data_IF_878567217188
#
_entry.id   IF_878567217188
#
_cell.length_a   1.000
_cell.length_b   1.000
_cell.length_c   1.000
_cell.angle_alpha   90.00
_cell.angle_beta   90.00
_cell.angle_gamma   90.00
#
_symmetry.space_group_name_H-M   'P 1'
#
loop_
_entity.id
_entity.type
_entity.pdbx_description
1 polymer ?
#
# COMPACT_ATOMS: atom_id res chain seq x y z
N UNK A 1 22.67 -0.18 -19.51
CA UNK A 1 23.42 -2.11 -18.89
C UNK A 1 22.13 -2.09 -18.74
N UNK A 2 21.84 -3.75 -18.78
CA UNK A 2 20.88 -4.37 -18.83
C UNK A 2 21.38 -5.50 -18.17
N UNK A 3 21.20 -5.51 -16.67
CA UNK A 3 22.21 -6.47 -15.35
C UNK A 3 20.76 -7.39 -15.58
N UNK A 4 20.84 -8.52 -15.78
CA UNK A 4 19.84 -9.86 -15.25
C UNK A 4 19.12 -9.87 -14.16
N UNK A 5 18.12 -10.17 -13.84
CA UNK A 5 17.02 -10.22 -12.26
C UNK A 5 18.25 -11.58 -11.73
N UNK A 6 18.34 -10.23 -10.24
CA UNK A 6 19.30 -11.66 -9.57
C UNK A 6 17.72 -12.71 -9.08
N UNK A 7 18.54 -13.90 -8.87
CA UNK A 7 17.93 -14.94 -8.46
C UNK A 7 17.91 -15.29 -7.21
N UNK A 8 16.83 -14.05 -6.75
CA UNK A 8 16.85 -14.53 -5.10
C UNK A 8 15.18 -14.89 -5.39
N UNK A 9 15.06 -16.38 -4.41
CA UNK A 9 13.85 -16.99 -4.63
C UNK A 9 13.33 -16.64 -2.78
N UNK A 10 12.07 -17.39 -2.58
CA UNK A 10 11.52 -17.73 -1.53
C UNK A 10 12.49 -18.50 -0.31
N UNK A 11 13.00 -19.96 -1.42
CA UNK A 11 13.57 -20.85 -0.77
C UNK A 11 15.46 -20.08 -0.37
N UNK A 12 16.44 -19.34 -1.11
CA UNK A 12 17.09 -18.67 -1.21
C UNK A 12 16.80 -17.71 0.43
N UNK A 13 15.74 -16.66 0.76
CA UNK A 13 15.46 -16.42 1.91
C UNK A 13 15.41 -16.65 2.96
N UNK A 14 14.74 -18.18 2.81
CA UNK A 14 14.34 -18.91 4.10
C UNK A 14 15.80 -19.60 4.53
N UNK A 15 16.80 -19.62 3.60
CA UNK A 15 18.10 -20.26 4.05
C UNK A 15 18.78 -19.26 4.58
N UNK A 16 18.87 -18.04 4.05
CA UNK A 16 19.48 -16.78 4.58
C UNK A 16 18.88 -16.98 5.98
N UNK A 17 17.59 -16.28 6.45
CA UNK A 17 17.31 -15.88 7.89
C UNK A 17 17.20 -17.20 8.18
N UNK A 18 17.23 -18.61 8.43
CA UNK A 18 17.56 -19.60 8.96
C UNK A 18 19.05 -19.69 9.57
N UNK A 19 19.96 -19.36 8.66
CA UNK A 19 21.86 -19.42 8.98
C UNK A 19 21.87 -17.76 9.20
N UNK A 20 21.11 -16.96 9.61
CA UNK A 20 21.89 -15.96 10.10
C UNK A 20 22.22 -15.73 11.45
N UNK A 21 23.37 -14.88 11.57
CA UNK A 21 23.35 -14.09 13.07
C UNK A 21 22.96 -13.29 13.14
N UNK A 22 22.30 -12.46 12.36
CA UNK A 22 21.56 -11.07 12.58
C UNK A 22 20.23 -11.75 13.15
N UNK A 23 19.57 -10.74 14.15
CA UNK A 23 18.84 -10.99 15.41
C UNK A 23 17.76 -10.09 14.28
N UNK A 24 16.76 -11.34 14.37
CA UNK A 24 15.44 -11.10 12.91
C UNK A 24 14.37 -11.43 13.47
N UNK A 25 12.94 -10.34 13.80
CA UNK A 25 12.13 -10.00 14.20
C UNK A 25 11.28 -11.84 13.49
N UNK A 26 10.74 -13.07 15.01
CA UNK A 26 10.11 -13.91 14.41
C UNK A 26 9.68 -14.23 13.33
N UNK A 27 8.51 -13.00 13.49
CA UNK A 27 7.53 -13.18 12.42
C UNK A 27 7.79 -13.02 10.76
N UNK A 28 9.40 -12.81 10.64
CA UNK A 28 10.22 -12.96 9.07
C UNK A 28 10.07 -13.82 9.12
N UNK A 29 10.55 -14.76 10.14
CA UNK A 29 11.06 -16.47 9.33
C UNK A 29 9.72 -17.12 9.38
N UNK A 30 8.55 -16.95 10.37
CA UNK A 30 7.34 -17.56 10.18
C UNK A 30 6.62 -17.47 8.85
N UNK A 31 6.55 -16.18 8.58
CA UNK A 31 5.73 -15.60 6.94
C UNK A 31 6.65 -16.15 6.16
N UNK A 32 8.09 -16.44 6.00
CA UNK A 32 8.76 -16.70 5.21
C UNK A 32 8.58 -18.75 5.13
N UNK A 33 8.68 -19.05 6.18
CA UNK A 33 8.05 -20.77 6.05
C UNK A 33 6.87 -20.82 5.53
N UNK A 34 5.56 -19.94 5.79
CA UNK A 34 4.26 -20.22 4.95
C UNK A 34 4.25 -20.03 3.46
N UNK A 35 4.45 -19.01 3.11
CA UNK A 35 5.15 -18.16 1.55
C UNK A 35 5.30 -19.72 0.69
N UNK A 36 4.77 -19.63 -0.50
CA UNK A 36 4.62 -20.74 -1.40
C UNK A 36 6.14 -20.64 -1.89
N UNK A 37 7.01 -21.86 -2.24
CA UNK A 37 8.17 -21.99 -3.00
C UNK A 37 8.13 -21.02 -3.98
N UNK A 38 7.60 -21.33 -4.76
CA UNK A 38 7.53 -20.31 -6.08
C UNK A 38 7.05 -19.50 -5.64
N UNK A 39 6.92 -18.80 -4.87
CA UNK A 39 6.06 -17.46 -5.05
C UNK A 39 7.04 -16.28 -5.18
N UNK A 40 6.57 -15.18 -6.01
CA UNK A 40 7.54 -13.81 -6.67
C UNK A 40 8.20 -13.25 -5.57
N UNK A 41 9.19 -12.81 -5.73
CA UNK A 41 9.94 -11.91 -4.99
C UNK A 41 10.43 -10.64 -5.79
N UNK A 42 9.77 -9.64 -5.37
CA UNK A 42 9.96 -8.41 -5.91
C UNK A 42 11.56 -7.74 -5.32
N UNK A 43 12.47 -7.67 -6.11
CA UNK A 43 13.98 -7.49 -6.03
C UNK A 43 14.02 -6.06 -6.72
N UNK A 44 14.77 -4.53 -5.65
CA UNK A 44 15.60 -3.74 -6.02
C UNK A 44 16.51 -3.36 -5.68
N UNK A 45 17.82 -2.42 -6.30
CA UNK A 45 19.19 -2.38 -5.95
C UNK A 45 19.25 -0.82 -5.44
N UNK A 46 19.35 -0.13 -4.55
CA UNK A 46 19.49 0.86 -4.29
C UNK A 46 20.84 0.81 -3.06
N UNK A 47 21.17 2.32 -3.21
CA UNK A 47 22.45 2.54 -1.86
C UNK A 47 21.75 2.55 -0.65
N UNK A 48 22.43 2.17 -0.05
CA UNK A 48 21.87 1.86 1.82
C UNK A 48 21.85 2.88 2.09
N UNK A 49 22.25 4.29 2.02
CA UNK A 49 22.40 5.40 2.34
C UNK A 49 20.99 6.12 2.23
N UNK A 50 20.29 5.74 0.44
CA UNK A 50 19.34 6.47 -0.13
C UNK A 50 17.99 5.61 0.71
N UNK A 51 18.34 4.14 0.80
CA UNK A 51 16.90 3.86 1.74
C UNK A 51 17.00 4.12 2.70
N UNK A 52 18.33 4.17 3.78
CA UNK A 52 17.85 5.02 5.09
C UNK A 52 17.14 5.76 5.31
N UNK A 53 17.71 6.80 4.33
CA UNK A 53 17.05 8.01 4.47
C UNK A 53 15.48 7.99 4.24
N UNK A 54 15.03 6.77 3.16
CA UNK A 54 13.64 6.63 3.34
C UNK A 54 12.73 6.21 4.39
N UNK A 55 13.70 5.29 4.71
CA UNK A 55 12.97 4.55 6.04
C UNK A 55 12.99 5.58 7.08
N UNK A 56 14.02 6.99 7.72
CA UNK A 56 13.95 7.26 8.73
C UNK A 56 12.47 8.24 8.25
N UNK A 57 12.52 8.90 6.95
CA UNK A 57 11.31 9.94 6.56
C UNK A 57 9.87 8.92 6.90
N UNK A 58 9.93 7.80 6.59
CA UNK A 58 8.93 7.13 6.71
C UNK A 58 8.50 6.32 8.24
N UNK A 59 9.53 5.98 8.77
CA UNK A 59 9.43 5.22 10.47
C UNK A 59 9.44 7.36 11.68
N UNK A 60 9.41 7.73 11.17
CA UNK A 60 9.39 9.15 11.81
C UNK A 60 7.58 9.48 11.71
N UNK A 61 7.33 9.22 10.87
CA UNK A 61 5.56 8.99 10.42
C UNK A 61 4.50 7.92 11.12
N UNK A 62 5.03 6.78 11.60
CA UNK A 62 4.18 6.19 12.37
C UNK A 62 4.49 4.59 12.78
N UNK A 63 5.99 4.32 11.34
CA UNK A 63 6.32 2.67 11.14
C UNK A 63 7.28 2.01 11.96
N UNK A 64 6.99 1.79 13.19
CA UNK A 64 8.03 1.25 13.99
C UNK A 64 8.61 -0.04 13.73
N UNK A 65 8.31 -0.86 12.48
CA UNK A 65 8.42 -1.95 12.32
C UNK A 65 9.53 -1.77 11.01
N UNK A 66 9.68 -0.47 10.48
CA UNK A 66 11.17 0.08 9.53
C UNK A 66 12.30 0.53 10.94
N UNK A 67 12.13 0.84 11.75
CA UNK A 67 13.53 1.19 12.68
C UNK A 67 14.45 0.11 12.83
N UNK A 68 14.22 -1.11 12.88
CA UNK A 68 15.30 -2.40 12.11
C UNK A 68 16.08 -2.12 11.35
N UNK A 69 15.63 -1.44 10.46
CA UNK A 69 16.75 -0.67 9.51
C UNK A 69 17.72 0.02 9.24
N UNK A 70 17.37 1.59 10.24
CA UNK A 70 18.12 2.36 10.36
C UNK A 70 19.86 2.40 10.55
N UNK A 71 19.96 1.54 11.53
CA UNK A 71 21.31 0.98 11.95
C UNK A 71 22.39 0.32 11.06
N UNK A 72 21.54 -0.70 10.99
CA UNK A 72 22.24 -1.67 9.78
C UNK A 72 22.79 -0.78 8.47
N UNK A 73 21.34 -0.10 7.62
CA UNK A 73 21.83 0.49 6.33
C UNK A 73 22.68 1.74 6.35
N UNK A 74 22.89 2.63 7.65
CA UNK A 74 24.03 3.71 7.95
C UNK A 74 25.46 2.90 8.17
N UNK A 75 25.68 1.68 8.84
CA UNK A 75 26.58 1.09 8.55
C UNK A 75 27.57 0.58 7.32
N UNK A 76 26.61 1.09 6.30
CA UNK A 76 26.83 0.40 4.79
C UNK A 76 27.16 1.71 3.87
N UNK A 77 26.92 2.86 4.33
CA UNK A 77 26.95 4.16 4.05
C UNK A 77 26.35 4.07 2.42
N UNK A 78 27.53 4.14 1.69
CA UNK A 78 26.58 4.03 -0.09
C UNK A 78 26.99 2.88 -0.62
N UNK A 79 27.11 1.63 0.16
CA UNK A 79 27.21 0.49 -0.80
C UNK A 79 25.65 0.04 -1.25
N UNK A 80 25.70 -0.53 -2.41
CA UNK A 80 24.31 -1.45 -3.11
C UNK A 80 23.84 -2.41 -1.86
N UNK A 81 22.96 -2.45 -1.76
CA UNK A 81 21.88 -3.15 -1.09
C UNK A 81 21.00 -3.73 -2.42
N UNK A 82 20.74 -4.76 -2.14
CA UNK A 82 19.27 -5.77 -2.51
C UNK A 82 18.25 -5.18 -1.47
N UNK A 83 16.59 -4.99 -2.08
CA UNK A 83 15.58 -4.70 -0.92
C UNK A 83 14.80 -6.27 -1.44
N UNK A 84 14.65 -6.92 -1.02
CA UNK A 84 14.20 -8.27 -1.24
C UNK A 84 12.43 -8.28 -0.60
N UNK A 85 11.34 -8.37 -1.20
CA UNK A 85 10.21 -8.26 -0.98
C UNK A 85 9.29 -9.29 -1.51
N UNK A 86 8.60 -9.96 -0.08
CA UNK A 86 7.95 -10.88 -0.06
C UNK A 86 6.15 -10.89 0.46
N UNK A 87 5.12 -10.88 -0.56
CA UNK A 87 4.18 -10.77 0.17
C UNK A 87 3.08 -11.91 0.63
N UNK A 88 2.82 -12.08 1.63
CA UNK A 88 1.98 -13.20 2.08
C UNK A 88 0.25 -12.70 2.93
N UNK A 89 -0.31 -12.94 2.28
CA UNK A 89 -1.54 -12.27 2.33
C UNK A 89 -1.74 -10.91 2.84
N UNK A 90 -1.77 -10.69 4.24
CA UNK A 90 -1.75 -9.00 4.62
C UNK A 90 -0.47 -8.95 5.06
N UNK A 91 0.39 -9.68 4.83
CA UNK A 91 1.83 -9.58 5.46
C UNK A 91 3.12 -9.44 4.29
N UNK A 92 3.89 -8.55 4.39
CA UNK A 92 4.95 -7.77 3.71
C UNK A 92 6.09 -8.49 4.55
N UNK A 93 7.09 -9.38 3.87
CA UNK A 93 8.21 -9.37 4.58
C UNK A 93 9.38 -8.76 3.27
N UNK A 94 10.16 -8.06 4.26
CA UNK A 94 11.35 -7.02 3.74
C UNK A 94 12.33 -7.73 4.27
N UNK A 95 13.65 -8.34 3.51
CA UNK A 95 14.71 -8.71 3.40
C UNK A 95 15.87 -7.25 2.95
N UNK A 96 16.57 -7.53 3.83
CA UNK A 96 17.54 -6.34 2.69
C UNK A 96 19.14 -7.24 2.67
N UNK A 97 19.82 -7.65 1.26
CA UNK A 97 20.70 -8.30 1.08
C UNK A 97 22.14 -7.14 0.89
N UNK A 98 23.19 -7.56 1.32
CA UNK A 98 24.40 -6.51 0.57
C UNK A 98 23.89 -7.34 -1.17
N UNK A 99 24.71 -6.30 -2.15
CA UNK A 99 24.28 -6.64 -3.61
C UNK A 99 25.84 -7.34 -3.71
N UNK A 100 26.70 -7.20 -3.21
CA UNK A 100 28.16 -7.42 -3.02
C UNK A 100 28.24 -9.47 -3.13
N UNK A 101 27.63 -10.13 -2.28
CA UNK A 101 27.80 -11.04 -1.41
C UNK A 101 26.91 -11.90 -0.91
N UNK A 102 25.35 -11.05 -1.16
CA UNK A 102 24.44 -11.27 -0.74
C UNK A 102 23.70 -11.50 0.98
N UNK A 103 24.65 -11.13 1.77
CA UNK A 103 24.52 -11.20 3.45
C UNK A 103 23.70 -10.32 3.74
N UNK A 104 22.91 -11.47 4.72
CA UNK A 104 21.87 -10.61 5.36
C UNK A 104 22.37 -9.91 6.02
N UNK A 105 21.63 -8.48 6.11
CA UNK A 105 21.83 -7.15 6.53
C UNK A 105 20.52 -6.89 7.64
N UNK A 106 19.41 -7.06 7.30
CA UNK A 106 18.37 -6.79 8.21
C UNK A 106 16.85 -7.44 7.20
N UNK A 107 16.00 -7.57 8.17
CA UNK A 107 14.97 -7.88 7.63
C UNK A 107 13.60 -7.55 8.14
N UNK A 108 12.83 -7.23 8.40
CA UNK A 108 11.30 -7.14 9.29
C UNK A 108 10.03 -7.49 8.34
N UNK A 109 9.11 -7.57 9.26
CA UNK A 109 8.10 -8.45 8.75
C UNK A 109 6.96 -7.07 8.80
N UNK A 110 6.21 -6.96 8.08
CA UNK A 110 4.89 -5.94 8.44
C UNK A 110 3.50 -6.85 8.47
N UNK A 111 2.63 -6.23 9.35
CA UNK A 111 1.31 -6.64 8.89
C UNK A 111 0.57 -5.84 8.78
N UNK A 112 0.44 -5.63 7.59
CA UNK A 112 -0.80 -4.75 6.96
C UNK A 112 -1.81 -4.44 7.12
N UNK A 113 -2.20 -5.55 8.32
CA UNK A 113 -3.61 -5.28 8.72
C UNK A 113 -3.81 -4.48 10.04
N UNK A 114 -2.72 -4.90 10.99
CA UNK A 114 -2.41 -4.19 12.13
C UNK A 114 -2.66 -2.15 11.69
N UNK A 115 -3.71 -1.88 12.19
CA UNK A 115 -3.65 -0.44 11.72
C UNK A 115 -5.20 -0.28 10.81
N UNK A 116 -5.59 -1.43 10.20
CA UNK A 116 -6.65 -1.34 9.56
C UNK A 116 -7.86 -0.81 9.89
N UNK A 117 -7.97 0.77 10.11
CA UNK A 117 -9.73 0.78 10.33
C UNK A 117 -10.46 0.39 8.73
N UNK A 118 -11.28 -0.45 9.28
CA UNK A 118 -12.24 -0.90 8.53
C UNK A 118 -13.97 -0.59 8.09
N UNK A 119 -14.65 -0.01 7.30
CA UNK A 119 -16.08 0.33 7.23
C UNK A 119 -16.43 -0.71 5.95
N UNK A 120 -17.72 -1.27 6.62
CA UNK A 120 -18.57 -1.90 5.61
C UNK A 120 -19.57 -1.05 4.93
N UNK A 121 -19.44 -1.92 3.58
CA UNK A 121 -20.25 -0.89 2.39
C UNK A 121 -21.56 0.17 3.14
N UNK A 122 -22.39 -0.90 3.96
CA UNK A 122 -23.56 -0.53 4.40
C UNK A 122 -23.05 0.53 5.39
N UNK A 123 -22.02 0.57 6.29
CA UNK A 123 -21.62 1.96 7.18
C UNK A 123 -21.32 3.39 5.78
N UNK A 124 -20.36 3.12 5.23
CA UNK A 124 -20.03 3.62 3.85
C UNK A 124 -21.10 4.21 3.42
N UNK A 125 -22.40 3.61 3.20
CA UNK A 125 -23.37 3.93 2.00
C UNK A 125 -24.37 4.75 3.13
N UNK A 126 -24.15 4.47 4.14
CA UNK A 126 -24.81 5.64 5.23
C UNK A 126 -24.41 6.75 5.83
N UNK A 127 -22.95 7.15 5.73
CA UNK A 127 -22.25 8.32 5.55
C UNK A 127 -21.93 8.92 4.41
N UNK A 128 -22.28 8.39 3.39
CA UNK A 128 -22.45 8.99 1.59
C UNK A 128 -23.46 9.43 1.69
N UNK A 129 -24.59 9.09 2.37
CA UNK A 129 -26.23 9.70 2.02
C UNK A 129 -26.28 10.56 2.99
N UNK A 130 -25.72 10.47 4.18
CA UNK A 130 -25.58 11.90 5.29
C UNK A 130 -24.94 13.16 5.16
N UNK A 131 -23.90 12.86 3.42
CA UNK A 131 -22.49 13.98 3.53
C UNK A 131 -23.33 14.87 1.97
N UNK A 132 -22.84 15.86 2.53
CA UNK A 132 -22.80 17.11 1.33
C UNK A 132 -21.56 17.61 0.59
N UNK A 133 -20.83 16.04 0.81
CA UNK A 133 -19.53 16.52 -0.05
C UNK A 133 -19.22 16.42 -1.33
N UNK A 134 -18.39 16.72 -1.51
CA UNK A 134 -18.35 17.29 -3.45
C UNK A 134 -18.05 15.23 -3.57
N UNK A 135 -19.20 14.98 -4.30
CA UNK A 135 -19.27 13.75 -4.99
C UNK A 135 -18.98 12.26 -4.30
N UNK A 136 -20.31 13.12 -3.19
CA UNK A 136 -20.69 11.80 -2.56
C UNK A 136 -21.54 10.78 -3.51
N UNK A 137 -22.82 11.35 -3.56
CA UNK A 137 -23.59 10.95 -4.33
C UNK A 137 -22.98 9.88 -5.59
N UNK A 138 -21.81 10.42 -6.04
CA UNK A 138 -21.42 9.64 -7.30
C UNK A 138 -20.48 8.17 -6.61
N UNK A 139 -20.06 8.10 -5.32
CA UNK A 139 -19.53 7.18 -4.36
C UNK A 139 -20.70 6.18 -3.65
N UNK A 140 -21.46 6.63 -3.81
CA UNK A 140 -23.23 6.42 -3.28
C UNK A 140 -23.42 5.26 -4.41
N UNK A 141 -23.66 6.15 -5.59
CA UNK A 141 -23.69 5.02 -6.94
C UNK A 141 -22.89 3.79 -7.13
N UNK A 142 -21.82 3.81 -6.60
CA UNK A 142 -20.86 2.55 -6.93
C UNK A 142 -21.28 1.70 -5.70
N UNK A 143 -21.20 1.84 -4.46
CA UNK A 143 -21.24 1.69 -3.09
C UNK A 143 -22.44 0.80 -3.15
N UNK A 144 -23.32 1.35 -3.61
CA UNK A 144 -24.24 0.64 -3.33
C UNK A 144 -24.89 -0.65 -4.30
N UNK A 145 -24.39 -0.42 -5.20
CA UNK A 145 -24.06 -2.04 -6.18
C UNK A 145 -23.56 -2.95 -5.83
N UNK A 146 -22.10 -2.59 -4.41
CA UNK A 146 -22.10 -4.08 -3.51
C UNK A 146 -22.47 -4.18 -2.61
N UNK A 147 -22.26 -5.76 -2.02
CA UNK A 147 -22.61 -6.45 -1.18
C UNK A 147 -22.43 -5.94 0.12
N UNK A 148 -23.49 -5.58 1.22
CA UNK A 148 -23.41 -4.85 2.10
C UNK A 148 -22.39 -4.68 3.30
N UNK A 149 -22.34 -6.45 3.59
CA UNK A 149 -21.16 -6.72 4.34
C UNK A 149 -19.74 -6.42 3.94
N UNK A 150 -19.39 -6.41 2.86
CA UNK A 150 -18.33 -6.43 2.11
C UNK A 150 -17.67 -5.24 3.05
N UNK A 151 -16.70 -5.81 4.22
CA UNK A 151 -15.12 -4.73 4.46
C UNK A 151 -14.30 -3.95 3.64
N UNK A 152 -14.52 -2.72 3.27
CA UNK A 152 -13.08 -1.94 2.56
C UNK A 152 -12.38 -1.42 3.44
N UNK A 153 -11.10 -1.35 3.58
CA UNK A 153 -10.01 -0.86 3.83
C UNK A 153 -9.95 0.62 3.80
N UNK A 154 -9.65 1.27 5.28
CA UNK A 154 -9.39 2.39 5.03
C UNK A 154 -7.76 2.87 5.35
N UNK A 155 -6.79 3.59 4.54
CA UNK A 155 -5.65 3.82 4.13
C UNK A 155 -5.58 4.65 4.54
N UNK A 156 -4.59 5.56 5.80
CA UNK A 156 -3.76 6.67 5.76
C UNK A 156 -3.22 6.90 5.09
N UNK A 157 -3.43 8.49 4.61
CA UNK A 157 -2.17 8.90 3.20
C UNK A 157 -2.11 10.47 2.89
N UNK A 158 -1.01 10.79 2.76
CA UNK A 158 -0.78 12.15 3.03
C UNK A 158 -1.58 13.19 1.86
N UNK A 159 -2.56 14.39 2.67
CA UNK A 159 -3.81 14.81 1.82
C UNK A 159 -3.56 15.35 0.64
N UNK A 160 -2.30 15.91 0.58
CA UNK A 160 -1.18 17.07 -0.01
C UNK A 160 -0.82 15.91 -1.26
N UNK A 161 -0.06 15.19 -0.73
CA UNK A 161 0.07 14.22 -2.41
C UNK A 161 -0.62 13.23 -2.84
N UNK A 162 -1.51 13.02 -2.40
CA UNK A 162 -2.54 12.16 -2.83
C UNK A 162 -3.34 13.28 -3.77
N UNK A 163 -3.56 14.50 -3.20
CA UNK A 163 -4.26 15.43 -4.37
C UNK A 163 -3.79 16.17 -5.57
N UNK A 164 -2.21 15.52 -5.77
CA UNK A 164 -1.05 15.83 -6.47
C UNK A 164 -1.40 14.98 -7.17
N UNK A 165 -1.01 13.59 -6.76
CA UNK A 165 -0.71 12.11 -7.49
C UNK A 165 -2.52 11.59 -8.54
N UNK A 166 -3.64 12.09 -7.71
CA UNK A 166 -5.12 11.92 -8.44
C UNK A 166 -5.46 12.87 -9.77
N UNK A 167 -4.89 14.33 -9.15
CA UNK A 167 -4.95 15.06 -10.56
C UNK A 167 -4.20 14.15 -11.56
N UNK A 168 -2.70 14.59 -11.30
CA UNK A 168 -1.86 13.59 -12.81
C UNK A 168 -2.41 12.83 -13.03
N UNK A 169 -2.86 11.82 -12.19
CA UNK A 169 -3.06 10.20 -12.40
C UNK A 169 -4.54 10.34 -13.73
N UNK A 170 -5.30 10.69 -12.80
CA UNK A 170 -6.93 10.70 -13.66
C UNK A 170 -7.60 11.82 -14.48
N UNK A 171 -6.56 13.24 -14.48
CA UNK A 171 -6.51 13.71 -15.92
C UNK A 171 -6.12 13.23 -16.86
N UNK A 172 -4.57 12.31 -17.18
CA UNK A 172 -4.72 11.31 -18.08
C UNK A 172 -5.07 10.48 -17.97
N UNK A 173 -5.95 9.67 -17.38
CA UNK A 173 -7.08 8.92 -17.16
C UNK A 173 -8.07 9.33 -18.36
N UNK A 174 -8.57 10.20 -18.08
CA UNK A 174 -9.93 11.33 -18.40
C UNK A 174 -9.22 11.67 -19.82
N UNK A 175 -8.29 11.59 -20.32
CA UNK A 175 -7.38 12.21 -21.65
C UNK A 175 -7.31 10.75 -22.53
N UNK A 176 -7.52 9.74 -21.66
CA UNK A 176 -7.50 8.18 -22.55
C UNK A 176 -9.18 7.83 -22.48
N UNK A 177 -9.61 8.59 -22.66
CA UNK A 177 -11.30 7.56 -22.52
C UNK A 177 -11.68 7.37 -21.78
N UNK A 178 -11.23 7.01 -19.93
CA UNK A 178 -12.03 6.90 -18.77
C UNK A 178 -12.91 8.15 -18.14
N UNK A 179 -13.88 7.19 -18.09
CA UNK A 179 -15.30 8.19 -17.03
C UNK A 179 -14.74 8.64 -15.98
N UNK A 180 -14.11 9.87 -15.39
CA UNK A 180 -13.54 10.61 -14.25
C UNK A 180 -14.63 11.39 -13.88
N UNK A 181 -15.03 11.68 -12.90
CA UNK A 181 -16.06 12.76 -12.01
C UNK A 181 -16.09 12.83 -10.59
N UNK A 182 -15.88 13.73 -10.21
CA UNK A 182 -15.66 14.73 -9.02
C UNK A 182 -14.30 15.23 -8.82
N UNK A 183 -13.17 14.53 -9.20
CA UNK A 183 -11.72 14.50 -9.51
C UNK A 183 -10.90 16.25 -8.88
N UNK A 184 -12.02 17.47 -9.64
CA UNK A 184 -11.52 18.80 -8.75
C UNK A 184 -12.10 19.07 -7.55
N UNK A 185 -13.32 18.15 -7.34
CA UNK A 185 -13.94 18.63 -6.34
C UNK A 185 -12.78 17.94 -5.16
N UNK A 186 -12.70 16.56 -5.79
CA UNK A 186 -11.75 16.33 -4.65
C UNK A 186 -10.90 16.59 -4.14
N UNK A 187 -9.85 16.97 -5.47
CA UNK A 187 -8.19 17.94 -5.20
C UNK A 187 -8.75 18.95 -4.31
N UNK A 188 -9.75 19.48 -4.65
CA UNK A 188 -10.01 21.20 -3.60
C UNK A 188 -10.24 20.60 -2.39
N UNK A 189 -10.80 19.31 -1.97
CA UNK A 189 -11.16 18.98 -0.53
C UNK A 189 -9.61 18.63 0.05
N UNK A 190 -8.91 18.43 -0.47
CA UNK A 190 -7.46 17.48 0.35
C UNK A 190 -6.51 18.56 0.12
N UNK A 191 -6.60 19.58 -0.72
CA UNK A 191 -4.94 20.77 -0.59
C UNK A 191 -5.19 21.53 0.51
N UNK A 192 -6.25 21.78 1.02
CA UNK A 192 -6.45 22.68 2.29
C UNK A 192 -5.89 21.79 3.73
N UNK A 193 -5.68 20.39 3.64
CA UNK A 193 -5.33 19.86 4.65
C UNK A 193 -3.99 19.78 4.51
N UNK A 194 -2.51 20.05 3.80
CA UNK A 194 -1.33 19.94 3.56
C UNK A 194 -1.02 18.69 4.04
N UNK A 195 -0.15 18.53 4.91
CA UNK A 195 0.53 17.38 5.39
C UNK A 195 -0.44 16.16 6.68
N UNK A 196 -1.62 16.90 6.58
CA UNK A 196 -2.65 15.78 7.30
C UNK A 196 -2.56 14.81 6.87
N UNK A 197 -3.27 13.01 7.52
CA UNK A 197 -3.19 12.34 7.20
C UNK A 197 -4.91 11.65 7.02
N UNK A 198 -5.39 12.06 6.08
CA UNK A 198 -6.87 11.89 6.05
C UNK A 198 -6.92 10.19 5.73
N UNK A 199 -8.05 9.37 5.93
CA UNK A 199 -8.85 8.21 5.56
C UNK A 199 -9.04 7.99 4.24
N UNK A 200 -8.50 6.80 3.79
CA UNK A 200 -9.11 6.93 2.23
C UNK A 200 -9.83 5.53 2.38
N UNK A 201 -10.90 5.07 1.14
CA UNK A 201 -11.05 3.95 1.05
C UNK A 201 -11.87 3.84 -0.45
N UNK A 202 -11.48 2.49 -0.92
CA UNK A 202 -11.95 2.52 -2.64
C UNK A 202 -12.59 1.10 -2.22
N UNK A 203 -13.61 1.59 -3.33
CA UNK A 203 -15.10 0.29 -3.49
C UNK A 203 -15.25 0.26 -5.20
N UNK A 204 -15.00 -1.22 -5.89
CA UNK A 204 -15.27 -1.25 -6.63
C UNK A 204 -16.74 -2.03 -7.03
N UNK A 205 -17.80 -1.12 -8.04
CA UNK A 205 -18.52 -2.54 -8.83
C UNK A 205 -18.84 -2.27 -10.27
N UNK A 206 -18.61 -3.18 -10.77
CA UNK A 206 -18.26 -3.67 -12.32
C UNK A 206 -16.80 -2.94 -12.87
N UNK A 207 -17.36 -2.05 -13.94
CA UNK A 207 -16.41 -1.18 -14.37
C UNK A 207 -16.62 0.07 -13.59
N UNK A 208 -16.64 0.09 -12.80
CA UNK A 208 -16.53 1.38 -12.00
C UNK A 208 -15.94 1.40 -10.69
N UNK A 209 -15.13 1.94 -10.43
CA UNK A 209 -14.34 2.15 -9.02
C UNK A 209 -14.72 3.77 -8.32
N UNK A 210 -15.33 3.82 -6.91
CA UNK A 210 -15.14 5.05 -6.15
C UNK A 210 -14.06 5.36 -4.86
N UNK A 211 -13.83 6.30 -4.99
CA UNK A 211 -12.63 6.98 -4.21
C UNK A 211 -12.82 7.80 -2.85
N UNK A 212 -13.32 7.33 -1.83
CA UNK A 212 -13.54 8.12 -0.85
C UNK A 212 -12.94 8.57 0.23
N UNK A 213 -12.41 10.09 0.29
CA UNK A 213 -11.56 10.50 1.24
C UNK A 213 -12.51 10.75 2.39
N UNK A 214 -11.81 10.38 3.73
CA UNK A 214 -12.26 10.78 4.94
C UNK A 214 -11.49 12.25 5.76
N UNK A 215 -12.50 12.71 6.79
CA UNK A 215 -11.64 13.89 7.56
C UNK A 215 -10.38 13.25 8.45
N UNK A 216 -9.73 13.96 8.67
CA UNK A 216 -8.31 13.32 9.58
C UNK A 216 -8.73 12.82 10.83
N UNK A 217 -9.07 11.95 11.37
CA UNK A 217 -8.83 11.56 12.92
C UNK A 217 -10.26 11.08 13.06
N UNK A 218 -11.59 11.30 12.24
CA UNK A 218 -12.87 11.54 11.98
C UNK A 218 -13.81 10.27 10.73
N UNK A 219 -14.29 10.08 10.93
CA UNK A 219 -15.25 8.97 10.23
C UNK A 219 -16.15 9.91 9.18
N UNK A 220 -16.12 10.99 8.78
CA UNK A 220 -17.07 11.81 8.01
C UNK A 220 -16.39 12.08 7.10
N UNK A 221 -17.33 12.07 5.77
CA UNK A 221 -16.56 11.74 4.17
C UNK A 221 -16.57 13.57 3.99
N UNK A 222 -15.28 13.48 3.43
CA UNK A 222 -14.41 14.70 2.89
C UNK A 222 -14.62 15.19 1.48
N UNK A 223 -14.56 14.19 0.56
CA UNK A 223 -14.63 13.99 -0.15
C UNK A 223 -14.81 12.60 -1.40
N UNK A 224 -15.57 12.88 -2.58
CA UNK A 224 -14.96 11.64 -2.89
C UNK A 224 -14.64 11.86 -4.68
N UNK A 225 -14.47 10.76 -5.64
CA UNK A 225 -14.35 10.37 -6.94
C UNK A 225 -14.24 9.24 -7.60
N UNK A 226 -15.80 9.47 -8.85
CA UNK A 226 -15.38 7.90 -9.49
C UNK A 226 -14.68 7.81 -10.89
N UNK A 227 -14.31 6.57 -11.11
CA UNK A 227 -13.56 6.32 -12.39
C UNK A 227 -14.53 5.18 -12.69
N UNK A 228 -15.13 5.37 -14.35
CA UNK A 228 -15.54 4.37 -15.03
C UNK A 228 -14.71 4.20 -16.12
N UNK A 229 -14.49 2.60 -16.83
CA UNK A 229 -14.13 2.08 -18.18
C UNK A 229 -13.10 1.29 -17.59
N UNK A 230 -13.09 0.30 -16.54
CA UNK A 230 -12.25 -0.70 -15.54
C UNK A 230 -12.58 -1.49 -16.23
N UNK A 231 -12.03 -2.40 -16.51
CA UNK A 231 -12.07 -3.90 -16.65
C UNK A 231 -12.58 -4.37 -15.39
N UNK A 232 -13.93 -5.24 -15.06
CA UNK A 232 -14.65 -5.71 -14.19
C UNK A 232 -13.64 -6.75 -13.22
N UNK A 233 -13.54 -6.62 -12.03
CA UNK A 233 -12.89 -7.20 -11.36
C UNK A 233 -13.45 -8.25 -11.32
N UNK A 234 -12.52 -9.64 -11.76
CA UNK A 234 -12.73 -11.12 -11.47
C UNK A 234 -12.40 -11.04 -10.05
N UNK A 235 -13.32 -11.69 -9.11
CA UNK A 235 -13.09 -12.19 -7.63
C UNK A 235 -11.82 -13.17 -8.03
N UNK A 236 -10.94 -13.25 -7.48
CA UNK A 236 -10.05 -14.92 -6.66
C UNK A 236 -10.96 -15.46 -6.10
N UNK A 237 -11.88 -15.77 -6.53
CA UNK A 237 -12.41 -17.21 -5.36
C UNK A 237 -11.19 -18.06 -5.35
N UNK A 238 -10.65 -17.74 -4.13
CA UNK A 238 -9.60 -19.08 -3.52
C UNK A 238 -10.99 -19.80 -3.37
N UNK A 239 -11.39 -21.03 -4.65
CA UNK A 239 -12.30 -21.82 -4.10
C UNK A 239 -10.93 -22.75 -3.80
N UNK A 240 -10.59 -23.51 -2.68
CA UNK A 240 -9.74 -24.22 -1.86
C UNK A 240 -10.84 -26.06 -2.84
N UNK A 241 -9.96 -26.20 -3.49
CA UNK A 241 -10.16 -27.99 -2.69
C UNK A 241 -11.27 -28.82 -3.57
#
# INVERSE_FOLDING_TARGET
MTGTPSDVSVPHLRALTNESTVELPERVVEVLAAVGSDAQVFVSDVSARSFAGVVRRTSAKQSPNLVPFIEPLEALGDELVLICQVDHGDELVTVVLRATDRTLVAATAIDRSVGLVHITVQELCSRLRASDAPGAELALEVASQCPAEERLRIFEQGALATARTFLTKYTMAAERGFDVRGLDGFARALVPLGDAQPGFCTVQADTAVAITAFTPGRTDVLAAVRVGGLSPRTGTTEETG
#
